data_IF_262321825814
#
_entry.id   IF_262321825814
#
_cell.length_a   1.000
_cell.length_b   1.000
_cell.length_c   1.000
_cell.angle_alpha   90.00
_cell.angle_beta   90.00
_cell.angle_gamma   90.00
#
_symmetry.space_group_name_H-M   'P 1'
#
loop_
_entity.id
_entity.type
_entity.pdbx_description
1 polymer ?
#
# COMPACT_ATOMS: atom_id res chain seq x y z
N UNK A 1 28.37 14.49 -13.00
CA UNK A 1 26.89 13.74 -13.17
C UNK A 1 27.39 12.64 -12.40
N UNK A 2 26.47 13.17 -11.19
CA UNK A 2 26.38 11.83 -10.68
C UNK A 2 24.80 11.23 -10.50
N UNK A 3 24.97 10.27 -10.86
CA UNK A 3 23.07 9.52 -11.43
C UNK A 3 22.03 9.02 -9.76
N UNK A 4 21.27 10.18 -9.59
CA UNK A 4 20.44 9.64 -8.63
C UNK A 4 19.53 8.78 -8.70
N UNK A 5 19.91 7.39 -8.60
CA UNK A 5 18.90 6.33 -9.11
C UNK A 5 18.29 5.67 -8.15
N UNK A 6 17.03 6.06 -8.11
CA UNK A 6 16.50 5.25 -6.88
C UNK A 6 16.77 4.16 -6.64
N UNK A 7 17.12 3.48 -5.37
CA UNK A 7 18.03 2.72 -4.76
C UNK A 7 16.56 1.73 -4.23
N UNK A 8 16.40 0.45 -5.81
CA UNK A 8 15.18 -0.02 -5.23
C UNK A 8 15.18 -0.84 -3.49
N UNK A 9 14.35 -0.29 -2.98
CA UNK A 9 14.36 -0.89 -1.52
C UNK A 9 14.08 -2.46 -1.49
N UNK A 10 14.94 -3.27 -1.10
CA UNK A 10 14.99 -4.61 -0.68
C UNK A 10 13.27 -5.29 -0.03
N UNK A 11 12.10 -5.99 -0.85
CA UNK A 11 11.64 -6.43 -0.40
C UNK A 11 11.20 -6.90 1.12
N UNK A 12 12.61 -7.21 1.72
CA UNK A 12 12.84 -7.79 2.69
C UNK A 12 12.77 -6.96 4.43
N UNK A 13 13.20 -5.41 4.06
CA UNK A 13 13.37 -4.38 5.01
C UNK A 13 11.98 -4.15 5.60
N UNK A 14 11.46 -5.00 6.97
CA UNK A 14 10.36 -5.16 7.42
C UNK A 14 9.90 -4.03 8.15
N UNK A 15 11.09 -3.14 8.28
CA UNK A 15 11.24 -1.30 8.92
C UNK A 15 12.16 -0.77 8.20
N UNK A 16 11.49 0.46 7.97
CA UNK A 16 12.53 1.44 7.33
C UNK A 16 13.50 2.11 8.33
N UNK A 17 14.73 1.78 8.10
CA UNK A 17 16.00 2.02 9.06
C UNK A 17 15.53 3.62 9.58
N UNK A 18 14.74 4.28 8.34
CA UNK A 18 15.03 5.71 8.90
C UNK A 18 14.06 6.04 9.99
N UNK A 19 13.16 5.23 10.39
CA UNK A 19 12.11 5.24 11.43
C UNK A 19 10.82 6.36 10.48
N UNK A 20 10.68 6.26 9.57
CA UNK A 20 9.75 6.94 8.62
C UNK A 20 9.09 5.72 8.41
N UNK A 21 7.18 5.70 9.40
CA UNK A 21 6.36 4.47 8.48
C UNK A 21 5.51 5.39 7.73
N UNK A 22 5.45 5.17 6.88
CA UNK A 22 4.28 5.82 5.57
C UNK A 22 3.10 5.65 5.67
N UNK A 23 2.03 6.06 6.59
CA UNK A 23 0.83 6.19 6.89
C UNK A 23 -0.35 6.17 5.40
N UNK A 24 0.14 6.25 4.13
CA UNK A 24 -0.46 6.25 3.32
C UNK A 24 -0.51 7.75 2.92
N UNK A 25 -1.78 7.84 1.79
CA UNK A 25 -1.61 9.44 1.55
C UNK A 25 -2.43 10.13 2.49
N UNK A 26 -2.13 11.27 2.30
CA UNK A 26 -2.21 12.78 3.00
C UNK A 26 -3.89 12.92 2.64
N UNK A 27 -4.53 13.67 3.44
CA UNK A 27 -6.13 13.80 3.66
C UNK A 27 -5.76 14.93 2.23
N UNK A 28 -7.09 14.20 1.06
CA UNK A 28 -6.68 15.34 -0.14
C UNK A 28 -5.74 14.63 -1.18
N UNK A 29 -5.35 13.84 -1.05
CA UNK A 29 -4.50 12.91 -2.31
C UNK A 29 -5.33 11.53 -1.83
N UNK A 30 -4.82 11.78 -3.47
CA UNK A 30 -5.91 10.37 -4.27
C UNK A 30 -5.17 9.09 -4.31
N UNK A 31 -6.11 8.12 -3.18
CA UNK A 31 -5.40 7.07 -2.93
C UNK A 31 -5.25 6.35 -4.36
N UNK A 32 -4.01 5.35 -4.72
CA UNK A 32 -3.52 4.55 -5.96
C UNK A 32 -5.07 3.82 -6.09
N UNK A 33 -4.98 3.50 -7.53
CA UNK A 33 -5.46 2.39 -7.36
C UNK A 33 -5.17 0.94 -7.82
N UNK A 34 -5.46 -0.04 -6.98
CA UNK A 34 -4.76 -1.26 -6.28
C UNK A 34 -5.86 -2.79 -6.70
N UNK A 35 -5.45 -4.00 -7.58
CA UNK A 35 -5.86 -4.89 -7.31
C UNK A 35 -5.21 -6.04 -6.53
N UNK A 36 -5.81 -6.69 -5.62
CA UNK A 36 -5.46 -7.08 -4.69
C UNK A 36 -6.48 -8.78 -4.53
N UNK A 37 -5.67 -9.85 -3.53
CA UNK A 37 -7.11 -10.93 -3.94
C UNK A 37 -7.73 -11.08 -2.74
N UNK A 38 -9.46 -11.52 -2.46
CA UNK A 38 -9.81 -11.49 -1.12
C UNK A 38 -9.55 -12.64 -0.59
N UNK A 39 -9.94 -12.94 0.34
CA UNK A 39 -10.20 -14.35 1.42
C UNK A 39 -10.37 -15.87 0.11
N UNK A 40 -11.21 -15.63 -0.25
CA UNK A 40 -11.39 -17.07 -1.73
C UNK A 40 -10.23 -17.09 -2.96
N UNK A 41 -9.33 -15.84 -3.15
CA UNK A 41 -8.30 -15.66 -3.82
C UNK A 41 -8.84 -14.93 -5.23
N UNK A 42 -10.08 -14.67 -4.87
CA UNK A 42 -10.79 -13.85 -6.22
C UNK A 42 -9.78 -12.14 -6.39
N UNK A 43 -9.24 -12.23 -7.71
CA UNK A 43 -8.98 -10.63 -8.01
C UNK A 43 -9.80 -9.64 -7.71
N UNK A 44 -9.62 -8.55 -7.13
CA UNK A 44 -10.59 -7.39 -7.08
C UNK A 44 -10.09 -6.08 -6.85
N UNK A 45 -10.10 -5.82 -7.85
CA UNK A 45 -10.11 -4.00 -8.88
C UNK A 45 -10.36 -2.67 -7.30
N UNK A 46 -9.56 -2.28 -6.86
CA UNK A 46 -10.02 -1.10 -5.73
C UNK A 46 -11.63 -0.49 -5.92
N UNK A 47 -11.02 0.27 -7.47
CA UNK A 47 -11.38 0.90 -8.04
C UNK A 47 -13.16 0.93 -8.51
N UNK A 48 -12.94 -0.04 -9.14
CA UNK A 48 -14.45 -1.37 -9.15
C UNK A 48 -15.27 -1.87 -7.97
N UNK A 49 -15.10 -1.95 -7.28
CA UNK A 49 -14.95 -2.40 -6.08
C UNK A 49 -15.85 -1.03 -5.37
N UNK A 50 -15.06 0.03 -5.07
CA UNK A 50 -15.72 1.11 -4.27
C UNK A 50 -17.31 1.87 -5.34
N UNK A 51 -17.42 1.50 -6.77
CA UNK A 51 -18.23 1.68 -7.72
C UNK A 51 -18.56 2.95 -7.29
N UNK A 52 -17.36 4.21 -7.04
CA UNK A 52 -17.99 5.75 -7.31
C UNK A 52 -18.50 6.24 -5.81
N UNK A 53 -18.38 5.18 -5.14
CA UNK A 53 -19.33 5.24 -3.36
C UNK A 53 -18.40 5.70 -2.66
N UNK A 54 -18.31 5.97 -1.07
CA UNK A 54 -17.50 5.83 -0.26
C UNK A 54 -16.67 4.36 0.24
N UNK A 55 -15.17 4.53 0.61
CA UNK A 55 -14.38 3.31 1.19
C UNK A 55 -14.00 3.23 2.17
N UNK A 56 -13.72 2.52 3.07
CA UNK A 56 -12.93 2.04 4.40
C UNK A 56 -11.23 1.38 4.03
N UNK A 57 -10.58 1.97 3.67
CA UNK A 57 -9.41 0.81 3.76
C UNK A 57 -8.51 0.52 4.98
N UNK A 58 -8.13 -0.35 5.08
CA UNK A 58 -7.47 -0.86 6.68
C UNK A 58 -6.66 -2.01 6.06
N UNK A 59 -5.42 -1.11 6.76
CA UNK A 59 -4.00 -1.59 6.70
C UNK A 59 -3.70 -2.15 8.01
N UNK A 60 -3.74 -4.14 8.19
CA UNK A 60 -3.19 -4.66 9.02
C UNK A 60 -2.44 -5.66 8.90
N UNK A 61 -1.54 -6.18 9.63
CA UNK A 61 -0.66 -6.99 9.86
C UNK A 61 -1.04 -8.43 11.29
N UNK A 62 -0.66 -9.26 10.76
CA UNK A 62 -1.24 -10.11 11.93
C UNK A 62 -0.06 -10.14 13.17
N UNK A 63 -0.36 -10.53 13.99
CA UNK A 63 0.87 -10.79 15.12
C UNK A 63 1.34 -12.22 15.03
N UNK A 64 2.45 -12.38 15.15
CA UNK A 64 2.92 -13.42 15.51
C UNK A 64 3.76 -13.60 16.36
N UNK A 65 3.43 -14.00 17.13
CA UNK A 65 3.83 -14.57 18.74
C UNK A 65 4.70 -15.63 18.85
#
# INVERSE_FOLDING_TARGET
MTSDAPKETPANLRYPETGEFPTGPEVGEVLPDFTLLDQHGNAVNFTDARGGEQALVVFHRSARW
#
